data_IF_643115512143
#
_entry.id   IF_643115512143
#
_cell.length_a   1.000
_cell.length_b   1.000
_cell.length_c   1.000
_cell.angle_alpha   90.00
_cell.angle_beta   90.00
_cell.angle_gamma   90.00
#
_symmetry.space_group_name_H-M   'P 1'
#
loop_
_entity.id
_entity.type
_entity.pdbx_description
1 polymer ?
#
# COMPACT_ATOMS: atom_id res chain seq x y z
N UNK A 1 6.04 -26.52 30.65
CA UNK A 1 6.85 -25.18 30.67
C UNK A 1 5.80 -24.62 29.02
N UNK A 2 5.86 -23.36 29.22
CA UNK A 2 5.27 -22.23 27.76
C UNK A 2 5.66 -22.39 27.00
N UNK A 3 5.48 -23.07 25.86
CA UNK A 3 6.05 -22.35 24.42
C UNK A 3 6.94 -21.10 23.96
N UNK A 4 8.09 -21.14 24.26
CA UNK A 4 8.85 -19.34 24.05
C UNK A 4 9.69 -19.50 25.54
N UNK A 5 9.91 -20.29 26.26
CA UNK A 5 11.01 -19.78 27.44
C UNK A 5 11.97 -20.48 26.69
N UNK A 6 12.87 -19.92 26.31
CA UNK A 6 14.39 -20.27 25.83
C UNK A 6 14.91 -19.95 26.97
N UNK A 7 15.61 -20.03 28.23
CA UNK A 7 16.65 -19.82 28.97
C UNK A 7 18.05 -19.92 27.99
N UNK A 8 19.23 -18.74 28.72
CA UNK A 8 20.32 -18.64 27.74
C UNK A 8 21.22 -20.06 28.33
N UNK A 9 21.69 -20.58 27.28
CA UNK A 9 22.36 -21.56 27.36
C UNK A 9 23.74 -21.25 26.61
N UNK A 10 24.79 -21.36 28.14
CA UNK A 10 26.15 -21.16 27.84
C UNK A 10 26.78 -21.79 27.34
N UNK A 11 27.56 -21.92 25.66
CA UNK A 11 27.97 -22.88 24.75
C UNK A 11 29.04 -23.21 25.13
N UNK A 12 30.33 -22.01 25.84
CA UNK A 12 31.45 -21.85 26.55
C UNK A 12 31.98 -21.08 27.73
N UNK A 13 32.10 -22.17 28.93
CA UNK A 13 31.77 -21.99 30.20
C UNK A 13 33.07 -20.80 30.54
N UNK A 14 33.99 -21.22 29.68
CA UNK A 14 35.57 -20.59 29.66
C UNK A 14 35.69 -19.10 30.07
N UNK A 15 34.70 -19.00 29.14
CA UNK A 15 34.84 -17.15 28.58
C UNK A 15 33.84 -16.13 29.82
N UNK A 16 33.75 -16.65 31.22
CA UNK A 16 32.76 -15.96 31.37
C UNK A 16 33.73 -14.70 32.41
N UNK A 17 35.08 -14.61 32.22
CA UNK A 17 35.45 -13.73 32.98
C UNK A 17 35.92 -12.34 31.86
N UNK A 18 35.98 -12.81 30.52
CA UNK A 18 36.03 -12.36 29.23
C UNK A 18 34.98 -11.67 29.12
N UNK A 19 33.66 -11.74 29.43
CA UNK A 19 32.58 -11.21 29.43
C UNK A 19 32.35 -9.48 30.25
N UNK A 20 33.37 -9.68 31.04
CA UNK A 20 33.65 -8.23 32.04
C UNK A 20 34.64 -7.74 31.74
N UNK A 21 35.23 -8.19 30.32
CA UNK A 21 36.20 -6.91 29.50
C UNK A 21 35.60 -6.77 28.34
N UNK A 22 34.70 -6.93 28.13
CA UNK A 22 33.77 -6.40 26.22
C UNK A 22 34.11 -5.06 26.05
N UNK A 23 35.20 -4.59 25.44
CA UNK A 23 34.83 -3.19 24.84
C UNK A 23 33.97 -2.18 24.15
N UNK A 24 33.58 -3.82 23.09
CA UNK A 24 33.19 -2.80 21.57
C UNK A 24 31.88 -5.08 21.35
N UNK A 25 30.74 -3.94 21.34
CA UNK A 25 29.68 -4.77 21.01
C UNK A 25 29.52 -5.32 19.54
N UNK A 26 30.22 -6.31 18.57
CA UNK A 26 29.62 -6.30 17.15
C UNK A 26 28.29 -6.85 17.01
N UNK A 27 27.08 -5.76 16.19
CA UNK A 27 25.89 -6.56 16.87
C UNK A 27 25.50 -6.24 15.15
N UNK A 28 24.78 -8.01 14.71
CA UNK A 28 24.16 -7.81 13.40
C UNK A 28 22.72 -7.12 13.18
N UNK A 29 22.35 -6.63 12.11
CA UNK A 29 21.15 -5.84 12.40
C UNK A 29 19.86 -6.48 12.02
N UNK A 30 19.52 -7.62 11.19
CA UNK A 30 18.58 -8.34 10.93
C UNK A 30 18.73 -9.62 11.74
N UNK A 31 17.63 -9.93 12.66
CA UNK A 31 16.96 -10.92 13.53
C UNK A 31 17.85 -10.58 14.67
N UNK A 32 18.93 -9.79 15.14
CA UNK A 32 19.36 -9.65 16.23
C UNK A 32 18.42 -8.15 16.40
N UNK A 33 18.71 -6.89 15.85
CA UNK A 33 18.24 -5.93 16.37
C UNK A 33 16.85 -5.93 15.95
N UNK A 34 16.39 -6.54 15.18
CA UNK A 34 15.08 -6.21 14.03
C UNK A 34 14.47 -7.59 14.03
N UNK A 35 13.54 -7.78 14.23
CA UNK A 35 12.55 -9.08 14.43
C UNK A 35 11.68 -8.95 13.10
N UNK A 36 12.66 -8.77 11.92
CA UNK A 36 12.41 -8.93 10.72
C UNK A 36 10.64 -8.90 10.45
N UNK A 37 10.23 -8.29 11.10
CA UNK A 37 8.43 -7.77 11.08
C UNK A 37 8.00 -6.24 10.61
N UNK A 38 7.60 -6.40 9.31
CA UNK A 38 7.33 -5.23 9.12
C UNK A 38 6.02 -4.64 9.81
N UNK A 39 6.24 -3.41 10.41
CA UNK A 39 4.29 -3.03 10.45
C UNK A 39 4.10 -1.46 9.26
N UNK A 40 3.21 -1.17 9.41
CA UNK A 40 2.51 -0.16 8.61
C UNK A 40 2.48 1.12 10.57
N UNK A 41 3.24 2.32 10.18
CA UNK A 41 2.43 3.03 11.05
C UNK A 41 1.71 4.51 10.78
N UNK A 42 2.43 5.00 9.41
CA UNK A 42 1.56 6.34 9.16
C UNK A 42 1.91 6.29 7.87
N UNK A 43 0.36 7.39 7.11
CA UNK A 43 1.19 7.85 6.01
C UNK A 43 0.67 9.53 5.22
N UNK A 44 1.22 10.00 4.53
CA UNK A 44 0.60 11.38 4.16
C UNK A 44 -0.40 10.79 2.75
N UNK A 45 -1.46 11.51 2.96
CA UNK A 45 -2.12 11.05 1.65
C UNK A 45 -3.02 12.49 1.35
N UNK A 46 -2.93 13.16 0.03
CA UNK A 46 -3.32 14.42 -0.25
C UNK A 46 -2.55 15.60 0.53
N UNK A 47 -1.46 15.23 1.34
CA UNK A 47 -1.16 16.54 1.87
C UNK A 47 -1.84 16.24 3.51
N UNK A 48 -2.42 15.38 4.17
CA UNK A 48 -2.85 15.14 5.26
C UNK A 48 -2.32 13.98 6.11
N UNK A 49 -1.98 14.03 6.99
CA UNK A 49 -1.16 13.16 7.94
C UNK A 49 -1.92 12.02 8.50
N UNK A 50 -2.15 10.76 9.03
CA UNK A 50 -2.44 9.93 9.33
C UNK A 50 -2.01 8.92 9.83
N UNK A 51 -2.20 8.22 11.40
CA UNK A 51 -1.50 7.65 12.02
C UNK A 51 -0.59 8.15 12.68
N UNK A 52 -0.18 7.35 13.87
CA UNK A 52 1.06 7.90 14.57
C UNK A 52 2.35 7.59 14.04
N UNK A 53 3.41 8.34 14.81
CA UNK A 53 4.76 8.14 14.38
C UNK A 53 5.69 8.29 15.46
N UNK A 54 4.70 8.20 16.71
CA UNK A 54 5.59 7.97 18.14
C UNK A 54 5.39 6.51 18.27
N UNK A 55 6.88 5.85 18.60
CA UNK A 55 7.27 4.08 18.53
C UNK A 55 6.59 4.23 19.78
N UNK A 56 5.28 3.71 20.21
CA UNK A 56 4.40 2.95 21.12
C UNK A 56 5.75 2.34 21.86
N UNK A 57 6.08 3.12 23.23
CA UNK A 57 7.13 2.62 23.82
C UNK A 57 6.72 0.87 24.00
N UNK A 58 7.46 0.25 23.70
CA UNK A 58 7.65 -1.59 24.09
C UNK A 58 6.81 -2.08 24.74
N UNK A 59 7.05 -0.94 26.19
CA UNK A 59 6.09 -1.51 27.53
C UNK A 59 4.68 -1.26 27.05
N UNK A 60 4.00 -0.53 26.87
CA UNK A 60 2.85 -0.36 26.37
C UNK A 60 2.03 -1.47 25.83
N UNK A 61 1.95 -2.99 26.43
CA UNK A 61 0.98 -3.95 25.75
C UNK A 61 -0.18 -3.36 26.43
N UNK A 62 -1.58 -3.16 25.13
CA UNK A 62 -2.81 -4.04 25.32
C UNK A 62 -3.49 -2.45 25.70
N UNK A 63 -3.02 -1.70 25.91
CA UNK A 63 -3.99 -0.46 25.87
C UNK A 63 -4.29 0.91 24.84
N UNK A 64 -2.74 0.62 24.38
CA UNK A 64 -3.67 1.65 23.22
C UNK A 64 -4.31 1.36 22.02
N UNK A 65 -4.51 0.21 21.98
CA UNK A 65 -5.57 -0.76 21.22
C UNK A 65 -6.80 -0.34 21.33
N UNK A 66 -7.33 -0.03 22.71
CA UNK A 66 -8.59 0.74 23.36
C UNK A 66 -8.98 2.04 22.72
N UNK A 67 -8.26 2.80 22.48
CA UNK A 67 -8.45 4.26 22.36
C UNK A 67 -8.97 4.43 21.07
N UNK A 68 -8.73 3.92 19.80
CA UNK A 68 -9.03 4.10 18.57
C UNK A 68 -10.19 2.94 18.21
N UNK A 69 -10.54 2.56 18.62
CA UNK A 69 -11.69 1.55 18.48
C UNK A 69 -13.22 1.72 18.46
N UNK A 70 -13.72 3.02 18.80
CA UNK A 70 -14.87 3.18 19.37
C UNK A 70 -15.81 4.19 18.58
N UNK A 71 -16.05 4.11 17.19
CA UNK A 71 -17.10 4.59 16.74
C UNK A 71 -16.79 4.59 15.41
N UNK A 72 -16.34 3.54 14.76
CA UNK A 72 -16.98 2.86 13.19
C UNK A 72 -16.38 1.55 13.06
N UNK A 73 -16.19 0.34 14.41
CA UNK A 73 -15.51 -0.62 14.15
C UNK A 73 -16.14 -2.09 13.67
N UNK A 74 -17.74 -2.10 13.68
CA UNK A 74 -17.96 -3.33 13.65
C UNK A 74 -18.23 -4.16 12.40
N UNK A 75 -17.93 -3.54 11.50
CA UNK A 75 -17.32 -4.47 9.78
C UNK A 75 -16.41 -4.48 9.39
N UNK A 76 -15.33 -3.87 10.23
CA UNK A 76 -14.27 -3.26 9.61
C UNK A 76 -13.06 -4.39 10.50
N UNK A 77 -12.49 -5.28 9.53
CA UNK A 77 -11.66 -6.64 9.64
C UNK A 77 -10.34 -6.25 10.50
N UNK A 78 -10.32 -6.98 11.97
CA UNK A 78 -8.60 -6.59 11.93
C UNK A 78 -7.83 -7.79 11.41
N UNK A 79 -6.74 -6.78 10.95
CA UNK A 79 -5.75 -7.63 10.83
C UNK A 79 -4.71 -7.79 11.81
N UNK A 80 -4.35 -8.70 12.85
CA UNK A 80 -3.49 -8.64 13.87
C UNK A 80 -2.80 -8.18 14.44
N UNK A 81 -1.68 -7.33 13.40
CA UNK A 81 -0.48 -6.67 13.01
C UNK A 81 -0.44 -5.34 12.27
N UNK A 82 -1.57 -4.96 11.17
CA UNK A 82 -1.33 -3.72 10.49
C UNK A 82 -2.83 -3.04 10.58
N UNK A 83 -3.08 -2.62 11.40
CA UNK A 83 -4.28 -1.51 11.64
C UNK A 83 -4.33 -0.45 11.92
N UNK A 84 -4.56 0.44 10.94
CA UNK A 84 -4.86 2.13 10.96
C UNK A 84 -6.08 2.33 10.83
N UNK A 85 -6.57 2.78 12.36
CA UNK A 85 -7.63 3.18 13.15
C UNK A 85 -7.86 4.88 13.43
N UNK A 86 -7.36 5.51 12.08
CA UNK A 86 -7.56 7.41 12.16
C UNK A 86 -8.72 7.67 11.59
N UNK A 87 -9.67 8.38 12.58
CA UNK A 87 -10.85 8.53 12.51
C UNK A 87 -10.97 9.31 11.42
N UNK A 88 -10.05 10.37 11.07
CA UNK A 88 -10.32 11.16 9.93
C UNK A 88 -10.41 10.27 8.34
N UNK A 89 -9.28 9.52 8.61
CA UNK A 89 -9.24 8.74 7.64
C UNK A 89 -10.29 7.65 7.16
N UNK A 90 -11.14 7.26 8.28
CA UNK A 90 -12.13 6.20 8.49
C UNK A 90 -13.55 6.87 7.95
N UNK A 91 -13.70 8.32 8.34
CA UNK A 91 -14.06 8.94 7.07
C UNK A 91 -14.27 9.52 6.37
N UNK A 92 -13.18 9.70 5.14
CA UNK A 92 -13.09 9.68 4.06
C UNK A 92 -13.29 8.23 3.18
N UNK A 93 -13.22 6.87 4.21
CA UNK A 93 -13.34 5.65 3.25
C UNK A 93 -14.59 5.49 3.54
N UNK A 94 -15.39 6.47 4.47
CA UNK A 94 -16.80 5.73 4.88
C UNK A 94 -18.11 6.60 4.27
N UNK A 95 -17.24 6.94 3.05
CA UNK A 95 -18.14 8.39 2.23
C UNK A 95 -19.07 7.16 1.06
N UNK A 96 -20.09 7.22 0.63
CA UNK A 96 -21.01 6.34 -0.03
C UNK A 96 -20.82 6.77 -1.69
N UNK A 97 -20.34 8.09 -1.84
CA UNK A 97 -19.53 8.74 -3.15
C UNK A 97 -18.29 9.79 -2.89
N UNK A 98 -17.80 9.53 -3.83
CA UNK A 98 -16.94 10.29 -3.83
C UNK A 98 -17.52 12.23 -4.04
N UNK A 99 -17.09 12.61 -3.10
CA UNK A 99 -17.24 14.34 -3.66
C UNK A 99 -16.31 15.49 -3.21
N UNK A 100 -15.63 14.92 -2.54
CA UNK A 100 -14.31 15.52 -2.47
C UNK A 100 -13.19 15.15 -2.87
N UNK A 101 -11.94 16.37 -3.03
CA UNK A 101 -10.93 15.64 -4.00
C UNK A 101 -10.09 14.42 -3.02
N UNK A 102 -10.06 14.97 -1.40
CA UNK A 102 -9.76 13.70 -0.77
C UNK A 102 -9.85 12.62 -0.71
N UNK A 103 -11.30 12.55 -0.79
CA UNK A 103 -12.19 11.11 -0.80
C UNK A 103 -11.60 10.26 -1.46
N UNK A 104 -11.15 10.59 -3.38
CA UNK A 104 -10.46 10.45 -4.07
C UNK A 104 -9.37 9.87 -3.76
N UNK A 105 -8.10 10.47 -2.93
CA UNK A 105 -7.04 10.57 -2.78
C UNK A 105 -6.55 9.42 -1.36
N UNK A 106 -7.77 9.10 -1.05
CA UNK A 106 -7.44 7.91 -0.02
C UNK A 106 -7.94 6.62 -0.74
N UNK A 107 -9.12 6.70 -1.39
CA UNK A 107 -9.45 5.40 -2.17
C UNK A 107 -8.43 4.78 -2.33
N UNK A 108 -7.71 5.85 -3.48
CA UNK A 108 -6.62 5.61 -4.80
C UNK A 108 -5.14 5.36 -3.86
N UNK A 109 -5.24 6.03 -2.56
CA UNK A 109 -3.92 5.42 -1.98
C UNK A 109 -4.83 3.93 -1.38
N UNK A 110 -5.63 3.48 -0.73
CA UNK A 110 -6.08 2.34 -0.59
C UNK A 110 -5.80 1.04 -1.90
N UNK A 111 -6.56 1.25 -2.81
CA UNK A 111 -5.86 0.76 -4.26
C UNK A 111 -4.74 0.50 -4.65
N UNK A 112 -3.76 1.44 -4.55
CA UNK A 112 -2.39 1.67 -4.69
C UNK A 112 -1.46 0.12 -3.74
N UNK A 113 -2.77 0.28 -2.32
CA UNK A 113 -1.51 -0.41 -1.49
C UNK A 113 -1.97 -1.76 -1.96
N UNK A 114 -3.03 -2.33 -2.39
CA UNK A 114 -3.66 -3.44 -2.07
C UNK A 114 -3.01 -3.89 -3.27
N UNK A 115 -3.40 -3.73 -5.13
CA UNK A 115 -2.72 -3.64 -6.11
C UNK A 115 -1.52 -3.99 -6.41
N UNK A 116 -0.62 -2.67 -6.32
CA UNK A 116 0.38 -2.42 -6.68
C UNK A 116 1.76 -3.45 -5.96
N UNK A 117 1.78 -4.74 -5.63
CA UNK A 117 2.41 -5.19 -4.97
C UNK A 117 2.18 -6.70 -5.80
N UNK A 118 3.32 -7.48 -5.75
CA UNK A 118 3.40 -9.07 -5.81
C UNK A 118 2.72 -10.00 -5.11
N UNK A 119 1.92 -9.10 -3.88
CA UNK A 119 1.28 -10.55 -2.77
C UNK A 119 0.00 -11.64 -3.66
N UNK A 120 0.44 -12.85 -2.65
CA UNK A 120 -0.59 -13.95 -2.92
C UNK A 120 -1.82 -14.02 -2.21
N UNK A 121 -2.90 -13.84 -1.64
CA UNK A 121 -3.73 -13.80 -1.04
C UNK A 121 -4.38 -15.51 -1.09
N UNK A 122 -4.49 -16.32 -0.15
CA UNK A 122 -4.36 -17.61 0.23
C UNK A 122 -5.66 -17.29 1.12
N UNK A 123 -6.37 -18.63 0.83
CA UNK A 123 -7.77 -18.74 1.84
C UNK A 123 -7.18 -19.45 3.13
N UNK A 124 -7.32 -18.76 4.56
CA UNK A 124 -7.40 -19.22 5.49
C UNK A 124 -8.75 -19.15 6.44
N UNK A 125 -9.03 -20.00 7.07
CA UNK A 125 -10.09 -20.23 8.10
C UNK A 125 -9.36 -19.73 9.36
N UNK A 126 -8.04 -19.71 9.50
CA UNK A 126 -6.95 -18.84 10.78
C UNK A 126 -7.01 -17.48 11.00
N UNK A 127 -7.60 -16.74 9.75
CA UNK A 127 -7.15 -15.45 9.45
C UNK A 127 -8.69 -14.50 10.01
N UNK A 128 -9.21 -13.84 10.47
CA UNK A 128 -10.40 -12.73 10.94
C UNK A 128 -11.09 -12.66 9.63
N UNK A 129 -10.27 -12.16 8.28
CA UNK A 129 -10.63 -12.06 7.48
C UNK A 129 -10.64 -13.15 6.21
N UNK A 130 -10.42 -14.15 6.57
CA UNK A 130 -10.53 -15.22 5.74
C UNK A 130 -9.77 -15.89 4.62
N UNK A 131 -8.27 -14.60 4.75
CA UNK A 131 -7.54 -14.43 3.67
C UNK A 131 -6.04 -14.40 4.49
N UNK A 132 -4.95 -14.68 4.15
CA UNK A 132 -3.46 -15.13 4.45
C UNK A 132 -3.31 -14.16 3.54
N UNK A 133 -1.97 -13.31 3.67
CA UNK A 133 -1.15 -12.40 2.41
C UNK A 133 -0.01 -12.86 2.96
N UNK A 134 0.75 -13.37 1.50
CA UNK A 134 1.92 -14.13 1.68
C UNK A 134 2.42 -13.11 0.30
N UNK A 135 3.97 -12.61 0.59
CA UNK A 135 4.41 -11.30 -0.66
C UNK A 135 6.78 -12.05 -0.33
N UNK A 136 6.79 -11.71 -1.54
CA UNK A 136 8.44 -12.33 -1.31
C UNK A 136 8.87 -10.79 -0.63
N UNK A 137 7.86 -10.11 -0.32
CA UNK A 137 8.95 -8.76 1.07
C UNK A 137 7.94 -8.21 2.01
N UNK A 138 8.61 -8.52 2.82
CA UNK A 138 7.57 -8.01 4.24
C UNK A 138 6.73 -6.41 4.39
N UNK A 139 7.34 -5.93 3.55
CA UNK A 139 7.24 -4.19 3.38
C UNK A 139 5.89 -4.31 2.49
N UNK A 140 5.58 -5.41 1.57
CA UNK A 140 4.68 -5.47 0.79
C UNK A 140 2.90 -5.72 1.22
N UNK A 141 3.57 -7.18 2.16
CA UNK A 141 2.39 -7.42 3.10
C UNK A 141 1.90 -6.67 4.09
N UNK A 142 3.15 -6.17 4.06
CA UNK A 142 2.45 -4.76 5.56
C UNK A 142 1.18 -3.91 4.98
N UNK A 143 1.67 -3.02 3.58
CA UNK A 143 0.77 -2.91 3.07
C UNK A 143 -0.48 -3.35 2.63
N UNK A 144 -0.89 -4.55 1.94
CA UNK A 144 -1.41 -5.01 1.98
C UNK A 144 -2.90 -5.69 2.75
N UNK A 145 -2.07 -5.70 4.26
CA UNK A 145 -2.62 -6.13 5.45
C UNK A 145 -3.29 -4.47 5.92
N UNK A 146 -2.82 -3.53 5.73
CA UNK A 146 -3.08 -2.19 6.30
C UNK A 146 -4.41 -2.12 5.47
N UNK A 147 -3.89 -1.97 4.14
CA UNK A 147 -5.20 -1.72 2.96
C UNK A 147 -6.74 -2.68 3.75
N UNK A 148 -6.39 -4.15 3.74
CA UNK A 148 -7.34 -5.23 3.84
C UNK A 148 -7.99 -4.51 5.55
N UNK A 149 -7.47 -4.37 6.62
CA UNK A 149 -7.85 -3.64 8.20
C UNK A 149 -8.85 -2.32 7.32
N UNK A 150 -8.74 -1.67 6.47
CA UNK A 150 -9.01 -0.51 6.13
C UNK A 150 -10.41 -1.10 5.52
N UNK A 151 -10.40 -1.94 4.99
CA UNK A 151 -11.78 -2.29 4.11
C UNK A 151 -11.41 -2.95 2.74
N UNK A 152 -10.39 -2.53 2.54
CA UNK A 152 -9.66 -3.30 1.10
C UNK A 152 -9.02 -4.35 0.63
N UNK A 153 -9.59 -5.42 0.84
CA UNK A 153 -9.11 -6.93 0.54
C UNK A 153 -8.58 -7.51 -0.33
N UNK A 154 -7.60 -7.63 -0.24
CA UNK A 154 -6.83 -8.50 -1.79
C UNK A 154 -7.67 -9.95 -1.36
N UNK A 155 -8.38 -10.74 -2.32
CA UNK A 155 -9.32 -11.92 -2.14
C UNK A 155 -8.41 -12.95 -3.26
N UNK A 156 -8.37 -12.29 -4.67
CA UNK A 156 -7.43 -13.46 -5.45
C UNK A 156 -6.60 -12.33 -6.53
N UNK A 157 -5.68 -13.29 -6.72
CA UNK A 157 -4.69 -12.58 -7.77
C UNK A 157 -4.48 -13.80 -8.89
N UNK A 158 -4.13 -13.57 -10.05
CA UNK A 158 -3.11 -13.89 -11.39
C UNK A 158 -1.96 -13.34 -11.63
N UNK A 159 -1.52 -14.13 -13.16
CA UNK A 159 -1.21 -12.87 -14.02
C UNK A 159 -1.52 -11.90 -14.88
N UNK A 160 -3.37 -12.04 -15.11
CA UNK A 160 -4.05 -11.34 -15.40
C UNK A 160 -5.21 -10.77 -14.97
N UNK A 161 -5.19 -10.81 -13.82
CA UNK A 161 -6.77 -10.39 -13.33
C UNK A 161 -5.96 -9.74 -11.16
N UNK A 162 -6.76 -9.22 -10.80
CA UNK A 162 -6.25 -8.94 -9.28
C UNK A 162 -7.81 -8.96 -9.29
N UNK A 163 -8.43 -9.19 -8.24
CA UNK A 163 -9.45 -9.47 -7.37
C UNK A 163 -10.01 -8.82 -5.57
N UNK A 164 -10.27 -7.77 -5.37
CA UNK A 164 -10.72 -7.68 -4.33
C UNK A 164 -12.11 -7.57 -3.64
N UNK A 165 -12.46 -7.31 -2.68
CA UNK A 165 -13.50 -6.90 -1.72
C UNK A 165 -13.06 -5.96 -1.19
N UNK A 166 -13.94 -4.81 -1.45
CA UNK A 166 -14.48 -3.35 -0.84
C UNK A 166 -15.20 -3.15 -0.25
N UNK A 167 -14.63 -2.82 0.95
CA UNK A 167 -16.30 -2.40 2.11
C UNK A 167 -16.93 -0.99 1.77
N UNK A 168 -18.16 -1.02 1.28
CA UNK A 168 -18.43 0.11 1.24
C UNK A 168 -19.76 0.79 1.80
N UNK A 169 -19.68 2.32 1.62
CA UNK A 169 -20.93 2.94 2.46
C UNK A 169 -22.33 3.13 1.41
N UNK A 170 -23.48 2.45 1.97
CA UNK A 170 -24.86 2.35 1.57
C UNK A 170 -25.22 3.76 1.31
N UNK A 171 -25.73 4.19 -0.41
CA UNK A 171 -26.06 5.49 0.13
C UNK A 171 -27.64 6.27 0.40
N UNK A 172 -28.28 5.05 1.15
CA UNK A 172 -29.69 4.53 1.35
C UNK A 172 -29.53 4.79 3.12
N UNK A 173 -28.32 5.33 3.54
CA UNK A 173 -27.97 5.78 5.24
C UNK A 173 -28.13 3.76 6.07
N UNK A 174 -27.98 2.65 5.16
CA UNK A 174 -27.94 1.20 5.24
C UNK A 174 -26.61 0.69 5.93
N UNK A 175 -26.65 0.04 6.26
CA UNK A 175 -25.26 -0.73 6.92
C UNK A 175 -23.95 -0.65 5.54
N UNK A 176 -23.51 -0.47 6.27
CA UNK A 176 -21.89 -0.82 5.13
C UNK A 176 -22.06 -2.29 4.42
N UNK A 177 -21.59 -1.97 3.40
CA UNK A 177 -21.55 -3.64 1.96
C UNK A 177 -20.39 -4.15 1.47
N UNK A 178 -20.31 -5.12 1.52
CA UNK A 178 -18.99 -5.54 0.65
C UNK A 178 -19.53 -6.11 -0.57
N UNK A 179 -18.55 -5.12 -1.46
CA UNK A 179 -18.40 -5.40 -3.06
C UNK A 179 -17.45 -5.94 -3.27
N UNK A 180 -17.44 -7.35 -4.14
CA UNK A 180 -16.08 -7.86 -5.38
C UNK A 180 -15.78 -6.84 -6.27
N UNK A 181 -14.90 -6.58 -6.72
CA UNK A 181 -14.36 -5.87 -7.63
C UNK A 181 -13.16 -6.18 -8.08
N UNK A 182 -13.15 -6.41 -9.24
CA UNK A 182 -11.74 -7.31 -10.23
C UNK A 182 -11.31 -6.40 -11.34
N UNK A 183 -9.88 -6.23 -11.34
CA UNK A 183 -9.41 -5.46 -12.53
C UNK A 183 -8.50 -6.92 -13.56
N UNK A 184 -7.99 -5.80 -14.66
CA UNK A 184 -7.64 -6.75 -15.24
C UNK A 184 -6.12 -5.99 -15.31
N UNK A 185 -5.37 -6.80 -15.05
CA UNK A 185 -3.87 -6.65 -14.80
C UNK A 185 -3.45 -6.63 -16.41
N UNK A 186 -3.21 -5.33 -17.19
CA UNK A 186 -2.31 -4.65 -18.81
C UNK A 186 -1.12 -5.43 -18.66
N UNK A 187 -0.48 -4.68 -17.60
CA UNK A 187 1.42 -4.21 -17.14
C UNK A 187 1.85 -4.50 -16.16
N UNK A 188 2.71 -5.00 -15.97
CA UNK A 188 3.50 -5.10 -15.06
C UNK A 188 4.89 -4.50 -15.37
N UNK A 189 5.38 -3.45 -14.35
CA UNK A 189 6.71 -3.06 -14.31
C UNK A 189 7.32 -3.41 -12.67
N UNK A 190 8.04 -5.03 -12.62
CA UNK A 190 8.24 -5.58 -11.54
C UNK A 190 9.64 -4.22 -11.09
N UNK A 191 9.62 -4.29 -9.49
CA UNK A 191 10.67 -3.84 -8.96
C UNK A 191 12.16 -4.49 -9.06
N UNK A 192 12.63 -3.46 -9.21
CA UNK A 192 14.30 -3.64 -10.02
C UNK A 192 15.06 -2.52 -8.58
N UNK A 193 16.37 -2.72 -8.08
CA UNK A 193 17.11 -2.64 -7.43
C UNK A 193 17.54 -1.13 -8.02
N UNK A 194 17.46 -0.43 -9.30
CA UNK A 194 18.33 0.08 -10.58
C UNK A 194 16.98 1.43 -10.56
N UNK A 195 15.81 0.54 -10.83
CA UNK A 195 14.48 1.55 -11.24
C UNK A 195 14.41 1.85 -9.31
N UNK A 196 14.08 1.14 -8.05
CA UNK A 196 13.71 1.83 -6.75
C UNK A 196 11.82 1.90 -6.87
N UNK A 197 11.41 1.38 -7.87
CA UNK A 197 10.04 1.52 -7.98
C UNK A 197 9.40 0.21 -8.75
N UNK A 198 8.14 0.10 -8.55
CA UNK A 198 6.89 -0.94 -8.65
C UNK A 198 5.95 -0.07 -9.76
N UNK A 199 5.77 -0.61 -10.87
CA UNK A 199 4.56 -0.03 -11.30
C UNK A 199 3.51 -1.59 -12.15
N UNK A 200 1.94 -0.89 -11.88
CA UNK A 200 1.29 -2.19 -12.12
C UNK A 200 0.05 -0.94 -13.15
N UNK A 201 -0.19 -1.61 -14.33
CA UNK A 201 -1.41 -0.48 -15.33
C UNK A 201 -2.67 -2.01 -15.41
N UNK A 202 -3.69 -1.26 -14.53
CA UNK A 202 -5.18 -2.10 -14.23
C UNK A 202 -5.93 -1.38 -14.99
N UNK A 203 -7.23 -2.15 -15.30
CA UNK A 203 -8.40 -1.48 -15.99
C UNK A 203 -9.71 -2.48 -15.12
N UNK A 204 -10.51 -1.63 -15.03
CA UNK A 204 -11.94 -2.27 -13.69
C UNK A 204 -12.49 -3.10 -14.65
N UNK A 205 -12.70 -4.30 -14.58
CA UNK A 205 -13.63 -5.68 -15.15
C UNK A 205 -14.97 -4.92 -15.04
N UNK A 206 -15.22 -5.35 -13.79
CA UNK A 206 -16.88 -5.33 -13.75
C UNK A 206 -17.15 -3.80 -12.15
N UNK A 207 -17.96 -2.80 -12.32
CA UNK A 207 -19.05 -2.59 -11.83
C UNK A 207 -20.12 -3.46 -11.58
N UNK A 208 -20.49 -3.85 -10.72
CA UNK A 208 -21.72 -4.65 -11.02
C UNK A 208 -22.83 -3.78 -11.71
N UNK A 209 -22.96 -4.16 -12.48
CA UNK A 209 -24.59 -3.28 -12.87
C UNK A 209 -25.94 -3.25 -11.69
N UNK A 210 -25.83 -1.97 -10.92
CA UNK A 210 -26.77 -1.93 -10.16
C UNK A 210 -27.74 -1.05 -10.79
N UNK A 211 -28.87 -1.35 -11.16
CA UNK A 211 -30.10 -1.05 -11.37
C UNK A 211 -30.35 0.52 -11.31
N UNK A 212 -29.56 0.95 -10.29
CA UNK A 212 -29.07 2.85 -10.22
C UNK A 212 -28.04 2.96 -10.73
N UNK A 213 -27.80 3.59 -11.91
CA UNK A 213 -26.35 4.52 -12.58
C UNK A 213 -25.51 4.76 -11.65
N UNK A 214 -24.98 4.63 -10.53
CA UNK A 214 -24.17 5.79 -9.63
C UNK A 214 -23.63 4.83 -9.26
N UNK A 215 -22.59 3.84 -9.88
CA UNK A 215 -21.41 3.60 -8.71
C UNK A 215 -20.09 3.89 -9.87
N UNK A 216 -19.43 5.04 -9.50
CA UNK A 216 -17.80 5.26 -9.78
C UNK A 216 -17.28 6.06 -8.73
N UNK A 217 -16.54 5.42 -8.01
CA UNK A 217 -15.42 5.43 -7.15
C UNK A 217 -14.27 5.58 -8.07
N UNK A 218 -14.18 5.16 -9.34
CA UNK A 218 -13.30 5.01 -10.35
C UNK A 218 -13.57 5.84 -11.38
N UNK A 219 -13.46 6.52 -12.33
CA UNK A 219 -13.71 7.59 -13.59
C UNK A 219 -13.76 6.50 -14.85
N UNK A 220 -15.33 6.39 -15.07
CA UNK A 220 -15.91 5.75 -16.60
C UNK A 220 -14.85 4.67 -17.22
N UNK A 221 -15.05 3.53 -16.87
CA UNK A 221 -14.48 2.11 -16.83
C UNK A 221 -13.69 1.77 -19.21
N UNK A 222 -13.87 3.06 -19.49
CA UNK A 222 -12.94 3.24 -20.59
C UNK A 222 -11.44 3.20 -20.10
N UNK A 223 -10.95 3.84 -19.52
CA UNK A 223 -9.54 3.93 -19.49
C UNK A 223 -8.69 3.05 -18.69
N UNK A 224 -7.07 3.03 -18.23
CA UNK A 224 -6.32 2.35 -17.65
C UNK A 224 -6.31 3.23 -16.77
N UNK A 225 -5.86 2.73 -15.22
CA UNK A 225 -5.07 3.48 -14.35
C UNK A 225 -3.57 2.66 -13.97
N UNK A 226 -2.23 3.61 -14.10
CA UNK A 226 -1.24 3.29 -13.33
C UNK A 226 -0.49 3.55 -12.77
N UNK A 227 -0.94 2.37 -11.21
CA UNK A 227 -0.33 2.77 -10.03
C UNK A 227 0.61 2.72 -10.07
N UNK A 228 1.75 3.59 -9.02
CA UNK A 228 3.22 3.38 -9.14
C UNK A 228 3.84 3.24 -7.38
N UNK A 229 4.17 2.40 -7.10
CA UNK A 229 4.80 2.78 -5.41
C UNK A 229 6.71 2.31 -5.94
N UNK A 230 7.45 3.77 -5.06
CA UNK A 230 8.78 3.53 -5.37
C UNK A 230 9.67 4.44 -3.97
N UNK A 231 10.70 4.81 -3.95
CA UNK A 231 11.76 5.52 -2.85
C UNK A 231 11.21 6.57 -4.10
N UNK A 232 11.15 7.66 -2.60
CA UNK A 232 10.85 9.10 -2.41
C UNK A 232 11.59 9.91 -3.34
N UNK A 233 12.75 9.87 -3.68
CA UNK A 233 13.88 10.52 -4.44
C UNK A 233 13.45 10.24 -5.76
N UNK A 234 13.12 8.94 -6.20
CA UNK A 234 12.47 8.18 -7.61
C UNK A 234 11.47 9.24 -7.77
N UNK A 235 10.55 8.89 -6.93
CA UNK A 235 8.98 8.87 -7.11
C UNK A 235 8.85 10.41 -7.18
N UNK A 236 9.76 11.29 -6.42
CA UNK A 236 9.42 13.27 -6.35
C UNK A 236 9.69 13.72 -7.74
N UNK A 237 11.06 13.51 -8.82
CA UNK A 237 11.38 13.84 -9.74
C UNK A 237 10.35 13.44 -10.91
N UNK A 238 9.22 12.13 -10.56
CA UNK A 238 8.76 11.33 -11.52
C UNK A 238 7.14 12.37 -11.63
N UNK A 239 6.88 12.70 -10.46
CA UNK A 239 5.77 13.92 -10.62
C UNK A 239 5.73 14.85 -10.36
N UNK A 240 7.55 15.76 -11.18
CA UNK A 240 7.52 17.05 -11.19
C UNK A 240 7.15 17.29 -13.03
N UNK A 241 7.66 16.03 -13.76
CA UNK A 241 8.00 16.02 -15.33
C UNK A 241 6.68 16.50 -15.87
N UNK A 242 5.39 16.86 -15.75
CA UNK A 242 4.39 17.56 -16.27
C UNK A 242 3.69 18.66 -15.87
N UNK A 243 4.22 18.67 -14.46
CA UNK A 243 3.12 20.02 -13.56
C UNK A 243 3.95 20.99 -14.27
N UNK A 244 5.10 21.17 -14.06
CA UNK A 244 6.39 22.32 -13.00
C UNK A 244 5.89 22.91 -12.10
N UNK A 245 5.91 24.54 -11.82
CA UNK A 245 5.57 25.50 -10.93
C UNK A 245 3.76 25.38 -10.93
N UNK A 246 3.11 24.44 -11.88
CA UNK A 246 1.70 24.41 -11.49
C UNK A 246 1.18 24.45 -10.13
N UNK A 247 0.28 25.03 -9.58
CA UNK A 247 -0.60 25.69 -8.09
C UNK A 247 -1.85 24.06 -8.00
N UNK A 248 -2.17 23.49 -9.17
CA UNK A 248 -2.82 22.56 -9.18
C UNK A 248 -2.46 21.31 -10.21
N UNK A 249 -2.82 20.24 -9.60
CA UNK A 249 -2.73 18.52 -10.45
C UNK A 249 -4.30 17.80 -10.63
N UNK A 250 -4.07 17.43 -12.10
CA UNK A 250 -5.21 16.54 -12.17
C UNK A 250 -5.65 15.25 -11.56
N UNK A 251 -6.22 15.17 -10.98
CA UNK A 251 -6.94 13.64 -10.05
C UNK A 251 -7.97 13.58 -11.21
N UNK A 252 -7.91 12.93 -12.20
CA UNK A 252 -9.08 12.03 -12.64
C UNK A 252 -10.06 13.22 -13.30
N UNK A 253 -9.71 14.25 -14.31
CA UNK A 253 -10.15 15.39 -14.66
C UNK A 253 -10.67 16.35 -13.73
N UNK A 254 -10.30 16.27 -12.47
CA UNK A 254 -10.66 17.21 -11.34
C UNK A 254 -9.66 17.95 -10.68
N UNK A 255 -8.74 19.50 -11.18
CA UNK A 255 -8.07 19.87 -10.73
C UNK A 255 -8.26 20.06 -9.07
N UNK A 256 -6.84 19.42 -8.45
CA UNK A 256 -6.87 19.51 -7.05
C UNK A 256 -5.64 20.01 -6.66
N UNK A 257 -5.40 20.90 -5.50
CA UNK A 257 -3.96 21.38 -4.91
C UNK A 257 -2.87 20.52 -4.93
N UNK A 258 -1.94 21.40 -5.40
CA UNK A 258 -0.47 20.62 -5.18
C UNK A 258 0.10 20.31 -4.06
N UNK A 259 -0.04 18.78 -3.33
CA UNK A 259 0.35 18.74 -2.31
C UNK A 259 1.95 18.16 -2.02
N UNK A 260 2.66 18.41 -2.95
CA UNK A 260 4.09 17.47 -3.63
C UNK A 260 5.33 18.26 -1.98
N UNK A 261 5.05 19.54 -1.40
CA UNK A 261 5.85 20.28 -0.50
C UNK A 261 5.05 19.39 0.63
N UNK A 262 3.84 19.51 1.12
CA UNK A 262 3.65 18.67 2.14
C UNK A 262 3.93 17.57 2.60
N UNK A 263 3.74 16.67 1.73
CA UNK A 263 4.35 15.60 1.07
C UNK A 263 5.43 14.85 1.31
N UNK A 264 6.62 15.45 0.72
CA UNK A 264 7.98 15.86 0.63
C UNK A 264 8.10 15.97 2.33
N UNK A 265 7.87 17.00 2.69
CA UNK A 265 7.89 17.80 4.60
C UNK A 265 7.55 16.01 5.33
N UNK A 266 6.23 15.74 5.11
CA UNK A 266 6.34 14.75 6.11
C UNK A 266 6.67 13.54 6.12
N UNK A 267 7.33 12.91 4.53
CA UNK A 267 8.22 11.74 4.61
C UNK A 267 9.27 11.93 5.32
N UNK A 268 10.10 13.53 5.23
CA UNK A 268 10.79 13.81 6.15
C UNK A 268 11.10 13.47 7.33
N UNK A 269 10.05 13.70 7.94
CA UNK A 269 9.68 13.35 9.61
C UNK A 269 9.10 12.24 9.61
N UNK A 270 8.94 11.36 9.09
CA UNK A 270 9.27 10.08 8.90
C UNK A 270 10.10 9.24 8.90
N UNK A 271 11.11 9.57 8.25
CA UNK A 271 12.20 9.42 8.20
C UNK A 271 13.22 9.39 9.18
N UNK A 272 13.08 10.67 9.81
CA UNK A 272 13.88 11.02 11.29
C UNK A 272 13.12 10.27 12.24
N UNK A 273 11.83 9.73 12.16
CA UNK A 273 11.18 9.21 13.01
C UNK A 273 11.99 7.04 13.06
N UNK A 274 12.23 7.03 11.92
CA UNK A 274 13.31 5.79 11.65
C UNK A 274 12.01 4.74 10.84
N UNK A 275 11.28 5.71 10.60
CA UNK A 275 10.51 4.66 9.50
C UNK A 275 11.07 4.86 7.77
N UNK A 276 10.57 3.18 7.35
CA UNK A 276 10.60 3.53 5.73
C UNK A 276 9.68 4.21 5.65
N UNK A 277 9.96 4.87 4.58
CA UNK A 277 9.18 5.51 3.50
C UNK A 277 9.02 5.51 2.25
N UNK A 278 7.66 4.81 1.55
CA UNK A 278 7.28 5.26 0.38
C UNK A 278 6.76 5.88 -0.38
N UNK A 279 7.06 6.52 -1.63
CA UNK A 279 5.75 7.33 -2.01
C UNK A 279 4.79 6.69 -3.23
N UNK A 280 3.60 6.90 -3.07
CA UNK A 280 2.65 6.28 -4.34
C UNK A 280 2.47 7.38 -5.18
N UNK A 281 2.21 6.85 -6.09
CA UNK A 281 1.25 7.84 -7.39
C UNK A 281 0.58 6.92 -8.62
N UNK A 282 -0.32 7.74 -8.92
CA UNK A 282 -0.95 7.42 -10.14
C UNK A 282 -1.03 8.22 -11.30
N UNK A 283 -1.73 7.46 -12.39
CA UNK A 283 -1.74 8.21 -13.52
C UNK A 283 -3.10 7.72 -14.35
N UNK A 284 -3.85 7.82 -14.40
CA UNK A 284 -5.01 8.03 -15.51
C UNK A 284 -4.30 8.16 -17.10
N UNK A 285 -4.76 7.10 -17.74
CA UNK A 285 -4.08 6.46 -18.92
C UNK A 285 -5.59 6.39 -20.29
N UNK A 286 -5.69 7.59 -21.17
CA UNK A 286 -6.66 7.38 -21.48
C UNK A 286 -6.21 5.67 -22.59
N UNK A 287 -7.81 5.60 -23.79
CA UNK A 287 -7.18 4.58 -24.72
C UNK A 287 -6.10 4.72 -25.89
N UNK A 288 -5.82 5.60 -25.82
CA UNK A 288 -4.80 5.97 -26.90
C UNK A 288 -3.58 6.02 -26.01
N UNK A 289 -3.23 6.50 -25.07
CA UNK A 289 -2.30 6.04 -24.51
C UNK A 289 -2.07 4.45 -23.84
N UNK A 290 -2.93 3.74 -23.10
CA UNK A 290 -3.12 2.65 -22.99
C UNK A 290 -2.35 1.55 -24.11
N UNK A 291 -3.14 2.16 -25.61
CA UNK A 291 -2.67 1.26 -26.52
C UNK A 291 -1.19 1.40 -27.01
N UNK A 292 -0.62 2.43 -27.03
CA UNK A 292 0.91 2.70 -27.35
C UNK A 292 1.57 2.08 -26.45
N UNK A 293 1.26 2.42 -25.29
CA UNK A 293 2.22 1.21 -24.02
C UNK A 293 2.26 0.34 -24.25
N UNK A 294 0.72 -0.55 -24.54
CA UNK A 294 0.79 -2.07 -24.23
C UNK A 294 1.48 -2.84 -25.97
N UNK A 295 1.01 -1.77 -26.93
CA UNK A 295 1.79 -1.66 -28.48
C UNK A 295 3.63 -1.64 -28.04
N UNK A 296 4.21 -1.05 -27.29
CA UNK A 296 5.18 -0.53 -26.79
C UNK A 296 6.07 -1.88 -26.15
N UNK A 297 5.35 -2.57 -24.92
CA UNK A 297 4.99 -3.12 -24.03
C UNK A 297 5.56 -4.87 -24.61
N UNK A 298 4.76 -4.96 -25.67
CA UNK A 298 4.72 -6.32 -26.25
C UNK A 298 5.59 -6.65 -27.44
N UNK A 299 6.15 -5.13 -27.78
CA UNK A 299 7.02 -5.48 -28.82
C UNK A 299 8.23 -5.62 -28.41
N UNK A 300 8.30 -5.48 -26.83
CA UNK A 300 9.73 -5.60 -25.65
C UNK A 300 9.64 -7.06 -25.97
N UNK A 301 8.39 -7.33 -25.61
CA UNK A 301 8.36 -8.78 -25.27
C UNK A 301 8.41 -9.85 -25.79
N UNK A 302 8.33 -9.66 -26.52
CA UNK A 302 8.75 -10.45 -28.49
C UNK A 302 10.03 -10.00 -28.69
N UNK A 303 10.79 -9.46 -28.20
CA UNK A 303 12.44 -8.69 -28.84
C UNK A 303 12.92 -9.63 -28.14
N UNK A 304 13.87 -10.51 -29.26
CA UNK A 304 15.17 -11.39 -29.04
C UNK A 304 16.43 -10.72 -28.72
N UNK A 305 16.56 -9.53 -28.82
CA UNK A 305 18.20 -9.32 -28.54
C UNK A 305 17.64 -8.05 -27.69
N UNK A 306 18.07 -7.81 -26.49
CA UNK A 306 18.33 -6.78 -25.24
C UNK A 306 17.14 -6.38 -24.49
N UNK A 307 16.33 -7.86 -24.56
CA UNK A 307 15.09 -7.57 -24.08
C UNK A 307 14.71 -6.79 -22.62
N UNK A 308 15.94 -7.22 -21.84
CA UNK A 308 15.60 -6.47 -20.57
C UNK A 308 15.74 -5.01 -20.33
N UNK A 309 16.75 -4.32 -21.34
CA UNK A 309 16.85 -3.09 -21.40
C UNK A 309 15.67 -2.21 -22.41
N UNK A 310 15.11 -3.31 -23.24
CA UNK A 310 13.82 -2.77 -23.99
C UNK A 310 12.60 -2.62 -23.26
N UNK A 311 12.39 -3.33 -22.21
CA UNK A 311 11.26 -3.38 -21.00
C UNK A 311 11.67 -2.32 -19.89
N UNK A 312 12.99 -2.04 -20.11
CA UNK A 312 13.14 -0.60 -18.42
C UNK A 312 13.02 0.64 -19.34
N UNK A 313 13.27 0.61 -20.57
CA UNK A 313 12.73 1.98 -21.92
C UNK A 313 11.31 2.25 -21.95
N UNK A 314 10.67 0.75 -21.73
CA UNK A 314 9.28 0.99 -21.72
C UNK A 314 8.36 1.39 -20.53
N UNK A 315 9.36 1.33 -19.50
CA UNK A 315 8.93 1.18 -18.06
C UNK A 315 9.16 2.87 -17.74
N UNK A 316 9.91 3.20 -18.11
CA UNK A 316 10.92 4.85 -17.45
C UNK A 316 9.74 6.38 -18.77
#
# INVERSE_FOLDING_TARGET
MKEGQHSIIVGASGLNDDLGRVDYVLVDKTGTLTENRMLFRACSIGGIRYGSTEMANFSDSLESNMLYTLRSSEMLPSTEKNCLRDEALLEYLGVSVITRPQDAFVHLFMLTCTICNTVIAETSTKSPIGVRFQGASPDEEALVEMAASSGYILTDRSSDLVSLRILQSSPAGKERQWEDTTFKILGVNEFTSERKRMSILVQIMKTIETDEGDVAYIPDGRGSMLLVKGADDVMAELCQRDVGEASTIDLCGVPVRDVREETVFDINEFASAGLRTLMLAMRYLDEVETSEYLGALNEARHSITNRADRFARVAE
#
